data_IF_213459534248
#
_entry.id   IF_213459534248
#
_cell.length_a   1.000
_cell.length_b   1.000
_cell.length_c   1.000
_cell.angle_alpha   90.00
_cell.angle_beta   90.00
_cell.angle_gamma   90.00
#
_symmetry.space_group_name_H-M   'P 1'
#
loop_
_entity.id
_entity.type
_entity.pdbx_description
1 polymer ?
#
# COMPACT_ATOMS: atom_id res chain seq x y z
N UNK A 1 -13.15 -2.84 7.35
CA UNK A 1 -13.62 -4.17 6.73
C UNK A 1 -12.34 -4.82 6.10
N UNK A 2 -11.87 -5.92 6.50
CA UNK A 2 -10.59 -6.27 5.73
C UNK A 2 -10.98 -6.27 4.40
N UNK A 3 -9.06 -5.42 3.88
CA UNK A 3 -9.02 -5.77 3.10
C UNK A 3 -8.35 -6.97 2.43
N UNK A 4 -8.37 -8.45 2.71
CA UNK A 4 -7.48 -9.77 2.78
C UNK A 4 -8.54 -10.58 3.49
N UNK A 5 -8.07 -11.61 2.89
CA UNK A 5 -9.10 -12.75 3.33
C UNK A 5 -7.98 -13.92 3.95
N UNK A 6 -8.28 -14.79 5.10
CA UNK A 6 -7.50 -15.41 5.40
C UNK A 6 -6.76 -16.72 4.35
N UNK A 7 -7.67 -16.94 3.33
CA UNK A 7 -7.46 -17.67 2.44
C UNK A 7 -6.06 -16.76 1.13
N UNK A 8 -6.18 -15.60 0.87
CA UNK A 8 -5.01 -14.47 0.61
C UNK A 8 -3.66 -14.61 1.25
N UNK A 9 -3.50 -15.23 2.34
CA UNK A 9 -2.43 -15.70 3.49
C UNK A 9 -2.32 -16.85 3.03
N UNK A 10 -3.51 -17.67 2.80
CA UNK A 10 -2.98 -19.22 2.51
C UNK A 10 -2.22 -19.43 1.63
N UNK A 11 -3.07 -18.77 0.40
CA UNK A 11 -2.03 -18.83 -1.27
C UNK A 11 -0.51 -17.87 -1.58
N UNK A 12 -0.17 -17.40 0.03
CA UNK A 12 0.51 -16.25 -0.08
C UNK A 12 1.56 -16.62 0.63
N UNK A 13 1.45 -17.66 1.98
CA UNK A 13 2.46 -18.00 2.79
C UNK A 13 2.02 -19.58 2.99
N UNK A 14 3.46 -20.41 3.30
CA UNK A 14 2.99 -21.69 3.57
C UNK A 14 2.18 -21.91 4.67
N UNK A 15 1.34 -23.42 4.34
CA UNK A 15 0.47 -23.37 5.63
C UNK A 15 1.46 -23.79 6.48
N UNK A 16 2.57 -24.33 7.00
CA UNK A 16 3.28 -24.70 8.09
C UNK A 16 3.71 -23.24 9.03
N UNK A 17 3.88 -21.88 8.33
CA UNK A 17 4.32 -20.89 8.71
C UNK A 17 3.32 -20.43 9.13
N UNK A 18 1.58 -20.04 8.36
CA UNK A 18 1.11 -20.09 9.31
C UNK A 18 0.26 -21.06 10.47
N UNK A 19 0.34 -22.36 10.32
CA UNK A 19 0.39 -22.84 11.90
C UNK A 19 0.86 -22.48 12.87
N UNK A 20 2.32 -22.38 12.32
CA UNK A 20 3.07 -21.74 13.74
C UNK A 20 2.82 -20.39 14.49
N UNK A 21 2.98 -19.30 13.31
CA UNK A 21 2.55 -18.12 14.13
C UNK A 21 0.70 -18.18 14.65
N UNK A 22 -0.19 -19.35 14.04
CA UNK A 22 -1.45 -18.90 14.72
C UNK A 22 -2.02 -19.20 15.73
N UNK A 23 -1.29 -21.02 15.53
CA UNK A 23 -1.33 -21.81 16.85
C UNK A 23 -0.16 -23.23 17.00
N UNK A 24 0.80 -23.07 17.63
CA UNK A 24 1.60 -24.35 17.51
C UNK A 24 1.33 -25.60 17.98
N UNK A 25 0.07 -25.04 19.04
CA UNK A 25 -0.24 -25.92 20.14
C UNK A 25 -1.60 -27.11 19.32
N UNK A 26 -1.95 -26.52 18.16
CA UNK A 26 -3.33 -26.79 17.22
C UNK A 26 -2.43 -27.05 15.87
N UNK A 27 -3.12 -28.76 15.73
CA UNK A 27 -2.65 -28.97 14.08
C UNK A 27 -3.45 -28.36 12.91
N UNK A 28 -3.97 -27.85 13.09
CA UNK A 28 -5.02 -27.04 12.25
C UNK A 28 -4.96 -25.23 12.29
N UNK A 29 -4.93 -24.40 10.87
CA UNK A 29 -4.77 -23.10 10.92
C UNK A 29 -5.96 -22.46 11.63
N UNK A 30 -5.75 -21.71 12.73
CA UNK A 30 -6.97 -20.99 13.27
C UNK A 30 -7.00 -19.89 12.47
N UNK A 31 -8.08 -19.61 11.46
CA UNK A 31 -8.50 -18.79 10.61
C UNK A 31 -9.00 -17.29 11.63
N UNK A 32 -9.89 -17.86 12.60
CA UNK A 32 -9.99 -16.71 13.18
C UNK A 32 -8.82 -15.86 13.84
N UNK A 33 -7.79 -16.56 14.57
CA UNK A 33 -6.74 -15.27 14.91
C UNK A 33 -6.05 -14.77 13.15
N UNK A 34 -6.35 -15.24 12.30
CA UNK A 34 -5.74 -14.55 11.07
C UNK A 34 -6.88 -13.59 10.56
N UNK A 35 -8.05 -13.72 10.76
CA UNK A 35 -8.93 -12.77 10.38
C UNK A 35 -9.19 -11.63 11.43
N UNK A 36 -8.59 -11.64 12.80
CA UNK A 36 -8.46 -11.00 13.53
C UNK A 36 -7.47 -10.03 13.54
N UNK A 37 -5.72 -10.54 12.82
CA UNK A 37 -5.19 -9.92 12.59
C UNK A 37 -5.37 -9.16 11.16
N UNK A 38 -5.95 -9.66 10.27
CA UNK A 38 -6.60 -8.75 8.97
C UNK A 38 -6.93 -8.07 9.27
N UNK A 39 -8.12 -7.90 10.19
CA UNK A 39 -8.85 -6.73 9.94
C UNK A 39 -7.97 -5.46 11.19
N UNK A 40 -7.41 -5.87 11.64
CA UNK A 40 -6.60 -5.09 12.84
C UNK A 40 -5.63 -4.63 11.66
N UNK A 41 -4.81 -4.99 11.04
CA UNK A 41 -4.67 -4.20 9.54
C UNK A 41 -5.24 -3.58 8.83
N UNK A 42 -6.15 -3.60 8.63
CA UNK A 42 -7.28 -3.51 7.50
C UNK A 42 -7.67 -1.76 8.14
N UNK A 43 -7.93 -1.95 9.71
CA UNK A 43 -7.54 -0.78 10.56
C UNK A 43 -6.74 0.36 10.35
N UNK A 44 -5.81 -0.51 10.75
CA UNK A 44 -4.38 0.67 10.21
C UNK A 44 -4.76 1.08 9.02
N UNK A 45 -4.99 0.27 8.13
CA UNK A 45 -4.69 0.88 6.62
C UNK A 45 -5.49 2.15 6.71
N UNK A 46 -6.62 1.74 7.36
CA UNK A 46 -7.95 3.00 7.14
C UNK A 46 -7.50 4.36 7.96
N UNK A 47 -6.71 3.96 8.90
CA UNK A 47 -6.47 5.29 9.36
C UNK A 47 -5.15 6.54 8.67
N UNK A 48 -4.32 5.47 7.89
CA UNK A 48 -4.09 6.41 7.01
C UNK A 48 -4.57 6.54 5.48
N UNK A 49 -5.38 6.44 5.27
CA UNK A 49 -6.34 6.33 4.49
C UNK A 49 -6.91 7.55 4.48
N UNK A 50 -8.28 7.34 5.67
CA UNK A 50 -8.76 8.31 6.06
C UNK A 50 -8.89 9.72 5.80
N UNK A 51 -7.37 9.98 6.18
CA UNK A 51 -7.04 11.59 5.61
C UNK A 51 -7.29 11.87 4.39
N UNK A 52 -7.87 11.49 3.12
CA UNK A 52 -7.41 11.48 1.91
C UNK A 52 -8.51 10.84 0.94
N UNK A 53 -9.28 9.67 1.06
CA UNK A 53 -10.29 8.86 0.26
C UNK A 53 -11.38 8.83 1.74
N UNK A 54 -12.39 8.56 1.12
CA UNK A 54 -13.83 8.03 1.69
C UNK A 54 -13.63 6.51 1.98
N UNK A 55 -13.96 6.42 3.04
CA UNK A 55 -13.59 5.04 3.71
C UNK A 55 -15.43 4.88 3.86
N UNK A 56 -15.71 3.32 3.35
CA UNK A 56 -15.49 2.23 2.98
C UNK A 56 -15.03 1.94 1.33
N UNK A 57 -13.76 2.12 0.86
CA UNK A 57 -13.49 2.04 -0.26
C UNK A 57 -14.36 1.21 -1.65
N UNK A 58 -14.77 1.18 -2.38
CA UNK A 58 -15.69 0.13 -2.98
C UNK A 58 -15.09 -0.13 -3.81
N UNK A 59 -13.60 -0.37 -4.20
CA UNK A 59 -12.70 -1.41 -4.77
C UNK A 59 -11.29 -0.90 -4.68
N UNK A 60 -10.63 -2.06 -3.37
CA UNK A 60 -9.44 -1.75 -2.84
C UNK A 60 -8.68 -2.11 -3.87
N UNK A 61 -7.41 -1.68 -4.16
CA UNK A 61 -6.52 -2.56 -5.51
C UNK A 61 -5.27 -3.44 -4.65
N UNK A 62 -5.12 -4.50 -5.73
CA UNK A 62 -4.62 -5.67 -5.36
C UNK A 62 -3.52 -5.00 -3.94
N UNK A 63 -2.93 -4.09 -4.54
CA UNK A 63 -2.01 -3.98 -3.40
C UNK A 63 -2.13 -3.57 -2.21
N UNK A 64 -3.35 -3.06 -2.34
CA UNK A 64 -3.41 -2.79 -0.50
C UNK A 64 -3.77 -4.03 -0.01
N UNK A 65 -4.33 -5.37 -0.67
CA UNK A 65 -4.56 -6.64 0.04
C UNK A 65 -3.10 -7.16 0.39
N UNK A 66 -2.31 -7.12 -0.27
CA UNK A 66 -0.55 -7.40 -0.14
C UNK A 66 -0.23 -7.18 1.00
N UNK A 67 -0.34 -5.56 1.25
CA UNK A 67 -0.35 -4.76 1.90
C UNK A 67 -0.79 -5.19 3.46
N UNK A 68 -1.93 -5.21 3.37
CA UNK A 68 -2.93 -6.28 4.56
C UNK A 68 -2.38 -7.23 5.08
N UNK A 69 -2.01 -8.14 4.37
CA UNK A 69 -1.17 -9.43 4.74
C UNK A 69 0.26 -9.42 4.99
N UNK A 70 1.24 -8.31 4.80
CA UNK A 70 2.26 -8.53 5.26
C UNK A 70 2.36 -8.03 6.68
N UNK A 71 1.00 -7.03 6.82
CA UNK A 71 1.37 -6.04 8.53
C UNK A 71 0.60 -7.41 8.75
N UNK A 72 -0.81 -8.13 8.77
CA UNK A 72 -1.27 -9.25 9.68
C UNK A 72 -0.09 -10.10 10.24
N UNK A 73 0.84 -10.49 8.98
CA UNK A 73 1.78 -11.33 8.79
C UNK A 73 2.88 -10.83 10.00
N UNK A 74 3.28 -9.28 10.05
CA UNK A 74 4.17 -8.97 11.22
C UNK A 74 3.81 -9.11 12.65
N UNK A 75 2.75 -8.60 12.74
CA UNK A 75 2.06 -8.74 13.52
C UNK A 75 1.51 -9.98 14.34
N UNK A 76 1.36 -11.07 13.70
CA UNK A 76 1.46 -12.83 14.20
C UNK A 76 2.73 -13.10 14.79
N UNK A 77 3.65 -12.66 14.14
CA UNK A 77 5.06 -13.45 14.09
C UNK A 77 5.03 -12.41 15.62
N UNK A 78 4.99 -11.01 15.73
CA UNK A 78 5.36 -10.17 16.88
C UNK A 78 4.81 -10.90 18.00
N UNK A 79 3.61 -11.12 17.98
CA UNK A 79 2.38 -11.67 19.18
C UNK A 79 3.18 -12.47 19.81
N UNK A 80 3.70 -13.51 19.04
CA UNK A 80 4.24 -14.66 18.97
C UNK A 80 5.44 -14.99 19.73
N UNK A 81 6.64 -13.57 19.30
CA UNK A 81 7.46 -13.67 19.88
C UNK A 81 9.22 -13.98 19.05
N UNK A 82 8.46 -15.10 17.90
CA UNK A 82 9.22 -15.92 16.85
C UNK A 82 9.83 -14.94 16.33
N UNK A 83 11.49 -15.27 16.31
CA UNK A 83 12.62 -14.54 15.45
C UNK A 83 11.81 -13.60 14.28
N UNK A 84 11.25 -12.49 14.08
CA UNK A 84 10.85 -12.08 13.38
C UNK A 84 11.75 -11.81 12.16
N UNK A 85 12.37 -12.86 11.17
CA UNK A 85 12.72 -12.11 9.96
C UNK A 85 12.99 -11.32 9.75
N UNK A 86 14.45 -10.79 9.47
CA UNK A 86 14.89 -9.02 8.90
C UNK A 86 13.76 -9.26 7.31
N UNK A 87 13.76 -9.48 6.58
CA UNK A 87 12.36 -9.78 5.48
C UNK A 87 11.45 -9.40 5.74
N UNK A 88 10.69 -9.99 7.10
CA UNK A 88 9.24 -9.58 7.19
C UNK A 88 9.27 -8.54 7.91
N UNK A 89 10.09 -7.74 8.59
CA UNK A 89 10.50 -6.40 9.14
C UNK A 89 10.85 -5.31 7.96
N UNK A 90 11.49 -5.33 7.29
CA UNK A 90 11.22 -4.76 6.20
C UNK A 90 10.64 -4.65 5.19
N UNK A 91 9.70 -6.09 4.63
CA UNK A 91 8.16 -5.59 3.99
C UNK A 91 7.45 -4.74 4.84
N UNK A 92 7.04 -5.07 6.20
CA UNK A 92 6.37 -4.01 7.61
C UNK A 92 6.83 -2.90 7.08
N UNK A 93 8.02 -2.44 6.97
CA UNK A 93 8.55 -1.13 7.23
C UNK A 93 8.17 -0.10 5.52
N UNK A 94 8.29 -1.32 4.45
CA UNK A 94 8.26 -0.57 3.46
C UNK A 94 6.67 -0.50 3.10
N UNK A 95 5.27 -1.25 3.73
CA UNK A 95 4.27 -1.11 3.68
C UNK A 95 3.92 0.19 4.40
N UNK A 96 4.58 0.13 5.80
CA UNK A 96 4.56 1.85 6.12
C UNK A 96 4.56 2.75 5.51
N UNK A 97 5.87 2.68 4.80
CA UNK A 97 6.52 3.93 3.70
C UNK A 97 5.51 3.88 2.79
N UNK A 98 4.96 3.18 1.91
CA UNK A 98 3.84 2.96 1.17
C UNK A 98 2.23 3.41 1.71
N UNK A 99 2.08 3.39 2.50
CA UNK A 99 0.45 3.99 3.28
C UNK A 99 1.24 5.36 3.25
N UNK A 100 2.08 5.59 3.90
CA UNK A 100 2.76 7.00 4.00
C UNK A 100 2.43 7.99 2.72
N UNK A 101 3.46 7.36 1.86
CA UNK A 101 3.16 8.02 0.50
C UNK A 101 1.88 8.26 -0.19
N UNK A 102 1.35 7.52 0.44
CA UNK A 102 -0.14 7.27 -0.28
C UNK A 102 -0.61 8.67 1.11
N UNK A 103 -0.73 8.57 2.01
CA UNK A 103 -1.21 9.87 3.13
C UNK A 103 -0.97 10.50 2.36
N UNK A 104 0.40 11.31 2.01
CA UNK A 104 0.76 12.28 1.75
C UNK A 104 0.88 12.85 0.60
N UNK A 105 0.28 12.54 -0.34
CA UNK A 105 0.18 12.93 -1.91
C UNK A 105 0.53 11.96 -3.03
N UNK A 106 1.86 11.47 -2.49
CA UNK A 106 2.65 10.83 -3.79
C UNK A 106 2.64 10.23 -4.47
N UNK A 107 1.69 8.78 -3.61
CA UNK A 107 1.03 7.47 -4.44
C UNK A 107 -0.28 7.97 -4.60
N UNK A 108 -0.79 7.65 -5.86
CA UNK A 108 -2.14 7.54 -5.63
C UNK A 108 -2.92 5.89 -5.85
N UNK A 109 -3.59 5.34 -5.52
CA UNK A 109 -4.15 4.08 -5.21
C UNK A 109 -4.84 3.74 -6.42
N UNK A 110 -5.50 5.07 -7.79
CA UNK A 110 -5.71 4.79 -9.25
C UNK A 110 -7.42 4.15 -8.96
N UNK A 111 -7.54 5.21 -7.58
CA UNK A 111 -9.08 4.46 -7.36
C UNK A 111 -9.81 6.10 -8.15
N UNK A 112 -9.43 7.11 -9.00
CA UNK A 112 -9.71 7.83 -9.51
C UNK A 112 -10.81 7.15 -10.63
N UNK A 113 -12.54 7.80 -11.01
CA UNK A 113 -13.17 7.05 -11.78
C UNK A 113 -11.83 7.75 -13.39
N UNK A 114 -12.07 7.03 -14.33
CA UNK A 114 -11.35 7.30 -15.47
C UNK A 114 -11.76 8.68 -15.94
N UNK A 115 -10.43 9.20 -15.73
CA UNK A 115 -10.20 10.79 -16.60
C UNK A 115 -8.93 11.72 -15.81
N UNK A 116 -8.42 11.30 -14.73
CA UNK A 116 -7.46 12.25 -14.46
C UNK A 116 -6.08 11.59 -14.77
N UNK A 117 -5.22 11.98 -16.36
CA UNK A 117 -4.08 10.95 -16.37
C UNK A 117 -2.74 11.18 -15.23
N UNK A 118 -2.66 10.54 -14.44
CA UNK A 118 -1.22 10.11 -14.03
C UNK A 118 -0.47 11.22 -14.44
N UNK A 119 -0.47 12.65 -13.85
CA UNK A 119 0.52 13.04 -14.42
C UNK A 119 2.01 12.87 -13.21
N UNK A 120 2.70 12.53 -13.75
CA UNK A 120 4.37 11.90 -13.39
C UNK A 120 4.53 12.62 -12.34
N UNK A 121 4.97 12.04 -11.26
CA UNK A 121 6.28 13.57 -10.44
C UNK A 121 7.65 13.19 -10.58
N UNK A 122 8.02 13.96 -11.16
CA UNK A 122 9.55 14.26 -11.44
C UNK A 122 9.86 14.94 -12.99
N UNK A 123 9.19 15.21 -13.53
CA UNK A 123 9.91 15.74 -14.97
C UNK A 123 10.44 17.11 -13.94
N UNK A 124 11.46 17.62 -15.71
CA UNK A 124 11.67 19.10 -15.02
C UNK A 124 10.81 20.09 -15.57
N UNK A 125 10.09 20.94 -14.58
CA UNK A 125 9.05 22.14 -14.50
C UNK A 125 10.19 22.51 -16.11
N UNK A 126 9.61 22.75 -17.25
CA UNK A 126 9.50 23.73 -18.27
C UNK A 126 8.54 24.55 -17.89
N UNK A 127 9.09 25.52 -17.14
CA UNK A 127 8.84 26.95 -17.20
C UNK A 127 8.90 27.83 -18.64
N UNK A 128 7.69 27.94 -19.06
CA UNK A 128 8.02 28.46 -20.42
C UNK A 128 7.67 29.81 -19.72
N UNK A 129 9.16 30.39 -19.59
CA UNK A 129 9.48 31.59 -20.17
C UNK A 129 8.50 32.71 -20.93
N UNK A 130 8.41 34.05 -20.86
CA UNK A 130 7.59 34.73 -21.84
C UNK A 130 8.23 34.59 -23.23
N UNK A 131 7.50 34.49 -23.77
CA UNK A 131 8.01 34.02 -25.24
C UNK A 131 8.41 35.28 -25.81
N UNK A 132 9.84 34.75 -26.37
CA UNK A 132 11.08 35.07 -26.59
C UNK A 132 10.81 36.37 -27.98
N UNK A 133 10.87 37.48 -27.42
CA UNK A 133 10.00 38.57 -28.50
C UNK A 133 11.44 38.96 -29.78
N UNK A 134 12.32 38.27 -29.66
CA UNK A 134 13.45 38.28 -31.05
C UNK A 134 13.45 36.95 -31.24
N UNK A 135 12.97 36.66 -32.40
CA UNK A 135 13.21 35.54 -33.54
C UNK A 135 13.51 36.33 -34.89
N UNK A 136 14.82 35.82 -35.04
CA UNK A 136 15.69 36.22 -36.71
C UNK A 136 14.73 36.65 -37.56
N UNK A 137 13.66 35.49 -37.63
CA UNK A 137 12.29 35.92 -39.03
C UNK A 137 11.45 37.11 -38.62
N UNK A 138 11.03 37.71 -37.72
CA UNK A 138 10.57 39.31 -37.54
C UNK A 138 11.51 40.26 -37.74
N UNK A 139 12.73 40.04 -38.00
CA UNK A 139 14.16 41.10 -38.25
C UNK A 139 13.98 41.65 -39.91
N UNK A 140 13.50 41.22 -40.81
CA UNK A 140 12.93 41.60 -42.16
C UNK A 140 12.00 41.96 -42.71
N UNK A 141 12.31 43.78 -42.50
CA UNK A 141 11.41 44.91 -42.52
C UNK A 141 11.68 46.33 -42.13
N UNK A 142 13.34 46.20 -41.90
CA UNK A 142 13.84 47.28 -41.25
C UNK A 142 14.79 47.90 -42.68
#
# INVERSE_FOLDING_TARGET
MAYATAQDMIDRFSEQQLKEVTDPDVESIRTEALDRALEDASDEIDGYLEGRYRLPLPNPPRSLRIIACNIAMYRLLSLRQIDVMEDQRKRYEDAIKFLRAVSTGDINLGLTPANETVQPAGGPTMREGPVRTFSRDRLRGY
#
